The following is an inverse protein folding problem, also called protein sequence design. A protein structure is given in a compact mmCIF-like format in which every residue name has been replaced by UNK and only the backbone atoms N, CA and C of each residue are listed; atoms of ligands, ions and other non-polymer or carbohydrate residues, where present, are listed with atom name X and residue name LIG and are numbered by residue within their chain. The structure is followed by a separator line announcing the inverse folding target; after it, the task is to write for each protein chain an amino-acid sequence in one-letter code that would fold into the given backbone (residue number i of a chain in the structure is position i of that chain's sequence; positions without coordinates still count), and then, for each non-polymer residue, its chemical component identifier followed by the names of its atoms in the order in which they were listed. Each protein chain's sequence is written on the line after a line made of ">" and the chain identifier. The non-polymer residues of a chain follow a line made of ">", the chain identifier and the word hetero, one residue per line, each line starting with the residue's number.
data_IF_367497866392
#
_entry.id   IF_367497866392
#
_cell.length_a   1.000
_cell.length_b   1.000
_cell.length_c   1.000
_cell.angle_alpha   90.00
_cell.angle_beta   90.00
_cell.angle_gamma   90.00
#
_symmetry.space_group_name_H-M   'P 1'
#
loop_
_entity.id
_entity.type
_entity.pdbx_description
1 polymer ?
#
# COMPACT_ATOMS: atom_id res chain seq x y z
N UNK A 1 32.57 -57.25 40.70
CA UNK A 1 33.98 -56.68 40.30
C UNK A 1 34.30 -56.14 39.20
N UNK A 2 33.78 -55.24 38.69
CA UNK A 2 34.28 -54.01 38.00
C UNK A 2 34.46 -54.90 36.47
N UNK A 3 34.24 -53.86 35.19
CA UNK A 3 34.08 -52.18 35.24
C UNK A 3 33.78 -51.76 33.77
N UNK A 4 32.81 -50.79 33.44
CA UNK A 4 32.59 -50.57 31.98
C UNK A 4 33.86 -49.96 31.82
N UNK A 5 34.64 -49.97 30.17
CA UNK A 5 34.96 -48.59 29.45
C UNK A 5 34.80 -49.16 27.95
N UNK A 6 33.18 -48.16 27.55
CA UNK A 6 33.26 -47.33 26.06
C UNK A 6 34.64 -47.23 25.89
N UNK A 7 35.05 -47.37 24.41
CA UNK A 7 35.78 -47.44 23.60
C UNK A 7 35.49 -47.02 22.36
N UNK A 8 35.10 -45.95 21.93
CA UNK A 8 34.61 -45.79 20.03
C UNK A 8 35.52 -45.63 19.43
N UNK A 9 36.30 -45.94 18.24
CA UNK A 9 36.74 -45.04 17.12
C UNK A 9 36.41 -45.12 15.93
N UNK A 10 36.06 -43.74 15.84
CA UNK A 10 36.52 -42.90 14.14
C UNK A 10 35.20 -43.31 13.68
N UNK A 11 34.52 -42.35 13.65
CA UNK A 11 34.08 -41.92 12.24
C UNK A 11 34.91 -40.80 11.27
N UNK A 12 35.40 -41.73 10.37
CA UNK A 12 36.03 -41.24 8.97
C UNK A 12 35.04 -40.74 8.03
N UNK A 13 34.75 -39.07 7.78
CA UNK A 13 34.06 -38.67 7.36
C UNK A 13 34.69 -38.37 6.31
N UNK A 14 34.74 -39.07 5.20
CA UNK A 14 35.31 -38.81 3.60
C UNK A 14 34.33 -38.62 2.30
N UNK A 15 33.74 -37.21 2.32
CA UNK A 15 33.62 -37.31 1.00
C UNK A 15 32.64 -37.61 -0.05
N UNK A 16 31.37 -37.44 0.34
CA UNK A 16 30.14 -37.28 -0.72
C UNK A 16 30.46 -36.64 -1.79
N UNK A 17 30.79 -37.21 -2.43
CA UNK A 17 30.65 -36.00 -4.16
C UNK A 17 29.57 -35.37 -4.30
N UNK A 18 29.33 -34.09 -3.89
CA UNK A 18 28.20 -33.57 -3.73
C UNK A 18 28.44 -32.76 -5.40
N UNK A 19 27.76 -33.18 -6.60
CA UNK A 19 27.71 -32.18 -7.61
C UNK A 19 28.18 -30.46 -7.22
N UNK A 20 29.43 -29.89 -7.15
CA UNK A 20 29.74 -28.29 -7.60
C UNK A 20 29.13 -28.32 -8.72
N UNK A 21 27.49 -27.70 -8.62
CA UNK A 21 26.93 -27.04 -10.34
C UNK A 21 27.79 -25.51 -9.91
N UNK A 22 28.76 -25.09 -11.03
CA UNK A 22 29.55 -24.24 -11.14
C UNK A 22 28.86 -22.91 -11.93
N UNK A 23 28.20 -22.37 -10.49
CA UNK A 23 28.12 -21.04 -10.65
C UNK A 23 28.25 -20.23 -11.69
N UNK A 24 29.35 -20.09 -12.46
CA UNK A 24 30.00 -19.95 -13.48
C UNK A 24 28.98 -20.30 -14.86
N UNK A 25 28.40 -21.41 -14.76
CA UNK A 25 26.98 -21.90 -15.79
C UNK A 25 26.03 -21.02 -15.22
N UNK A 26 25.32 -20.67 -13.80
CA UNK A 26 24.53 -19.94 -14.12
C UNK A 26 24.69 -18.26 -14.41
N UNK A 27 25.74 -17.76 -14.32
CA UNK A 27 26.15 -16.27 -14.91
C UNK A 27 26.31 -16.21 -16.46
N UNK A 28 26.67 -17.78 -17.39
CA UNK A 28 26.99 -16.97 -18.53
C UNK A 28 25.37 -17.15 -19.26
N UNK A 29 24.68 -18.07 -18.52
CA UNK A 29 23.21 -18.24 -19.17
C UNK A 29 22.39 -17.04 -18.85
N UNK A 30 22.60 -15.99 -18.00
CA UNK A 30 21.85 -15.08 -17.87
C UNK A 30 22.68 -14.17 -18.71
N UNK A 31 23.10 -14.00 -19.30
CA UNK A 31 23.52 -13.29 -20.66
C UNK A 31 22.72 -13.37 -22.30
N UNK A 32 21.56 -14.12 -21.97
CA UNK A 32 20.88 -14.16 -23.31
C UNK A 32 19.32 -13.51 -22.61
N UNK A 33 19.55 -12.89 -21.67
CA UNK A 33 18.20 -11.79 -21.17
C UNK A 33 18.21 -10.10 -21.67
N UNK A 34 18.33 -9.79 -22.32
CA UNK A 34 17.75 -8.37 -22.80
C UNK A 34 16.63 -7.96 -22.65
N UNK A 35 15.52 -9.17 -21.90
CA UNK A 35 14.53 -8.82 -21.86
C UNK A 35 13.23 -8.54 -20.77
N UNK A 36 14.46 -8.44 -19.70
CA UNK A 36 14.20 -8.34 -18.24
C UNK A 36 13.77 -6.70 -17.60
N UNK A 37 14.43 -5.40 -18.61
CA UNK A 37 14.29 -4.04 -18.13
C UNK A 37 12.88 -3.94 -18.59
N UNK A 38 12.41 -4.17 -19.93
CA UNK A 38 11.17 -4.08 -20.26
C UNK A 38 9.86 -4.43 -19.62
N UNK A 39 10.02 -5.37 -18.68
CA UNK A 39 9.13 -6.00 -18.15
C UNK A 39 8.69 -5.22 -16.23
N UNK A 40 9.89 -4.91 -16.35
CA UNK A 40 10.08 -4.31 -14.92
C UNK A 40 9.14 -3.08 -15.02
N UNK A 41 9.85 -2.15 -16.51
CA UNK A 41 8.97 -0.86 -16.41
C UNK A 41 7.56 -1.20 -16.68
N UNK A 42 6.81 -2.39 -17.46
CA UNK A 42 5.59 -2.16 -17.43
C UNK A 42 5.17 -2.83 -16.36
N UNK A 43 5.13 -3.59 -15.23
CA UNK A 43 4.96 -3.53 -13.94
C UNK A 43 4.81 -1.92 -13.39
N UNK A 44 5.96 -1.35 -13.26
CA UNK A 44 6.15 -0.08 -12.22
C UNK A 44 4.90 0.53 -13.08
N UNK A 45 4.90 1.10 -14.30
CA UNK A 45 3.80 1.49 -15.22
C UNK A 45 2.16 0.97 -14.52
N UNK A 46 2.23 -0.86 -14.57
CA UNK A 46 0.83 -0.71 -13.65
C UNK A 46 0.53 -0.42 -12.58
N UNK A 47 1.66 -0.60 -11.62
CA UNK A 47 1.39 -0.28 -10.17
C UNK A 47 1.31 1.51 -10.19
N UNK A 48 1.46 2.51 -11.03
CA UNK A 48 1.41 3.93 -10.92
C UNK A 48 0.24 3.91 -11.46
N UNK A 49 -0.67 3.25 -12.42
CA UNK A 49 -1.95 3.46 -12.76
C UNK A 49 -3.06 3.11 -12.24
N UNK A 50 -2.74 2.04 -11.14
CA UNK A 50 -3.59 1.83 -10.19
C UNK A 50 -3.38 2.39 -9.29
N UNK A 51 -2.65 3.10 -8.84
CA UNK A 51 -2.60 4.07 -7.44
C UNK A 51 -2.96 5.44 -8.03
N UNK A 52 -2.88 5.78 -9.22
CA UNK A 52 -3.85 6.77 -9.61
C UNK A 52 -4.69 6.95 -9.81
N UNK A 53 -5.88 5.33 -10.17
CA UNK A 53 -7.08 5.17 -10.32
C UNK A 53 -7.69 5.11 -8.68
N UNK A 54 -6.94 4.32 -7.68
CA UNK A 54 -7.57 5.00 -6.32
C UNK A 54 -7.42 5.93 -5.93
N UNK A 55 -6.33 7.11 -6.12
CA UNK A 55 -6.34 8.34 -6.19
C UNK A 55 -8.02 8.79 -6.64
N UNK A 56 -7.80 8.84 -7.50
CA UNK A 56 -9.22 9.59 -8.71
C UNK A 56 -10.44 9.03 -7.80
N UNK A 57 -10.56 7.93 -7.30
CA UNK A 57 -11.57 7.52 -6.88
C UNK A 57 -11.97 7.89 -5.89
N UNK A 58 -11.19 7.88 -4.78
CA UNK A 58 -10.92 8.03 -3.04
C UNK A 58 -11.05 9.64 -2.74
N UNK A 59 -10.30 10.59 -3.89
CA UNK A 59 -10.14 11.76 -3.35
C UNK A 59 -11.37 12.86 -3.26
N UNK A 60 -12.05 12.74 -4.06
CA UNK A 60 -13.64 13.86 -4.49
C UNK A 60 -14.39 13.22 -3.42
N UNK A 61 -14.11 11.95 -2.77
CA UNK A 61 -15.53 11.38 -2.19
C UNK A 61 -15.18 11.82 -0.77
N UNK A 62 -13.84 12.12 -0.43
CA UNK A 62 -13.26 12.41 0.99
C UNK A 62 -13.39 13.87 1.02
N UNK A 63 -13.06 14.59 -0.34
CA UNK A 63 -13.88 16.30 0.03
C UNK A 63 -15.11 16.30 0.00
N UNK A 64 -16.21 15.28 -0.78
CA UNK A 64 -17.60 15.45 -0.58
C UNK A 64 -17.54 15.63 1.34
N UNK A 65 -17.08 14.89 1.79
CA UNK A 65 -17.26 14.19 3.29
C UNK A 65 -17.32 15.48 3.73
N UNK A 66 -15.62 16.36 3.51
CA UNK A 66 -15.36 17.41 4.45
C UNK A 66 -16.34 18.61 4.42
N UNK A 67 -16.50 18.69 2.54
CA UNK A 67 -17.81 19.62 1.93
C UNK A 67 -19.17 19.56 3.35
N UNK A 68 -19.65 18.24 3.45
CA UNK A 68 -20.33 17.68 3.61
C UNK A 68 -20.68 18.05 5.41
N UNK A 69 -19.42 18.31 5.97
CA UNK A 69 -19.48 18.66 7.31
C UNK A 69 -18.87 19.88 7.53
N UNK A 70 -18.68 21.09 6.12
CA UNK A 70 -18.29 22.24 6.51
C UNK A 70 -16.79 22.46 7.39
N UNK A 71 -16.17 21.52 7.16
CA UNK A 71 -14.46 21.79 7.42
C UNK A 71 -13.58 21.38 6.76
N UNK A 72 -12.57 21.72 6.71
CA UNK A 72 -11.30 21.39 5.71
C UNK A 72 -10.58 20.56 6.26
N UNK A 73 -10.77 19.70 8.12
CA UNK A 73 -10.09 19.00 8.49
C UNK A 73 -10.80 18.28 9.22
N UNK A 74 -11.16 16.53 8.85
CA UNK A 74 -11.78 15.76 9.51
C UNK A 74 -11.26 14.24 10.51
N UNK A 75 -10.69 14.26 11.65
CA UNK A 75 -10.20 13.90 12.35
C UNK A 75 -11.06 12.43 12.90
N UNK A 76 -10.76 11.49 12.66
CA UNK A 76 -11.29 10.08 12.86
C UNK A 76 -10.36 9.58 13.95
N UNK A 77 -10.95 8.52 14.12
CA UNK A 77 -10.35 7.39 15.24
C UNK A 77 -8.95 6.83 14.61
N UNK A 78 -8.93 6.92 13.62
CA UNK A 78 -7.95 5.83 12.90
C UNK A 78 -7.42 6.60 11.95
N UNK A 79 -7.72 7.56 11.01
CA UNK A 79 -7.07 8.50 10.24
C UNK A 79 -7.79 9.62 10.53
N UNK A 80 -6.65 10.93 9.59
CA UNK A 80 -7.13 11.92 9.31
C UNK A 80 -7.03 12.67 8.05
N UNK A 81 -8.45 13.01 7.71
CA UNK A 81 -8.42 13.88 6.39
C UNK A 81 -8.48 15.31 6.29
N UNK A 82 -7.50 15.90 4.73
CA UNK A 82 -7.15 17.13 5.49
C UNK A 82 -7.29 17.92 4.14
N UNK A 83 -7.81 18.77 3.85
CA UNK A 83 -7.69 19.08 2.14
C UNK A 83 -7.16 20.91 2.74
N UNK A 84 -6.18 21.07 2.19
CA UNK A 84 -5.33 22.39 1.99
C UNK A 84 -5.87 23.16 0.79
N UNK A 85 -7.02 24.09 0.52
CA UNK A 85 -7.45 24.77 0.01
C UNK A 85 -6.61 25.89 -0.85
N UNK A 86 -5.62 26.27 -0.25
CA UNK A 86 -4.39 27.08 -1.02
C UNK A 86 -3.50 26.57 -1.79
N UNK A 87 -3.66 24.98 -1.56
CA UNK A 87 -2.46 24.45 -2.60
C UNK A 87 -3.60 23.34 -3.27
N UNK A 88 -4.95 23.09 -3.09
CA UNK A 88 -5.86 22.94 -3.59
C UNK A 88 -5.38 21.28 -3.27
N UNK A 89 -4.37 20.68 -2.14
CA UNK A 89 -4.34 19.65 -1.79
C UNK A 89 -5.19 18.59 -1.17
N UNK A 90 -5.15 17.31 -1.16
CA UNK A 90 -5.95 16.62 -0.03
C UNK A 90 -4.93 15.50 0.31
N UNK A 91 -4.99 15.63 1.84
CA UNK A 91 -3.93 14.01 2.63
C UNK A 91 -4.91 13.39 3.46
N UNK A 92 -4.46 12.09 2.89
CA UNK A 92 -5.36 11.10 4.19
C UNK A 92 -4.19 10.92 4.99
N UNK A 93 -3.87 10.65 6.36
CA UNK A 93 -3.21 10.58 7.22
C UNK A 93 -3.58 8.85 8.17
N UNK A 94 -2.78 8.17 8.33
CA UNK A 94 -3.12 7.38 9.31
C UNK A 94 -2.45 7.24 10.98
N UNK A 95 -4.03 7.68 11.64
CA UNK A 95 -3.25 8.38 13.33
C UNK A 95 -2.21 7.14 14.11
N UNK A 96 -2.11 5.86 13.80
CA UNK A 96 -1.55 5.16 14.71
C UNK A 96 -0.04 5.03 14.33
N UNK A 97 0.44 5.04 12.58
CA UNK A 97 1.55 5.11 12.65
C UNK A 97 2.00 6.70 12.09
N UNK A 98 0.94 7.71 12.13
CA UNK A 98 1.35 9.08 11.26
C UNK A 98 2.06 8.59 9.66
N UNK A 99 1.67 7.77 9.26
CA UNK A 99 1.61 7.15 8.00
C UNK A 99 0.61 8.29 6.86
N UNK A 100 1.42 8.77 6.02
CA UNK A 100 0.63 9.09 4.68
C UNK A 100 0.18 8.01 3.65
N UNK A 101 -0.93 8.01 3.83
CA UNK A 101 -1.84 6.80 2.70
C UNK A 101 -1.72 7.70 1.69
N UNK A 102 -2.38 8.78 1.68
CA UNK A 102 -2.36 9.58 0.11
C UNK A 102 -1.69 10.90 -0.17
N UNK A 103 -1.50 11.70 -0.70
CA UNK A 103 -1.32 13.04 -1.20
C UNK A 103 -2.16 12.96 -2.51
N UNK A 104 -2.96 13.86 -2.57
CA UNK A 104 -3.80 14.24 -3.66
C UNK A 104 -3.75 15.53 -4.02
N UNK A 105 -3.57 15.97 -5.29
CA UNK A 105 -3.67 17.34 -5.95
C UNK A 105 -4.61 18.10 -6.81
N UNK A 106 -5.44 18.58 -6.72
CA UNK A 106 -6.43 19.04 -7.54
C UNK A 106 -6.29 19.54 -8.72
N UNK A 107 -5.83 19.33 -10.18
CA UNK A 107 -5.44 19.76 -11.66
C UNK A 107 -6.69 20.50 -11.67
N UNK A 108 -7.24 21.98 -11.59
CA UNK A 108 -8.13 22.75 -12.03
C UNK A 108 -7.80 22.40 -13.82
N UNK A 109 -7.11 22.55 -14.85
CA UNK A 109 -6.54 22.51 -16.06
C UNK A 109 -6.86 21.04 -16.70
N UNK A 110 -7.12 19.84 -15.69
CA UNK A 110 -7.36 18.75 -16.64
C UNK A 110 -8.30 18.09 -15.87
N UNK A 111 -9.25 18.86 -15.24
CA UNK A 111 -10.08 18.53 -14.59
C UNK A 111 -10.19 17.06 -13.46
N UNK A 112 -9.17 16.66 -12.75
CA UNK A 112 -8.85 15.90 -12.31
C UNK A 112 -7.87 15.81 -11.03
N UNK A 113 -7.84 14.59 -9.84
CA UNK A 113 -6.96 14.78 -9.25
C UNK A 113 -5.65 14.48 -9.57
N UNK A 114 -4.31 14.93 -8.90
CA UNK A 114 -3.15 14.50 -9.19
C UNK A 114 -2.65 13.23 -8.48
N UNK A 115 -2.13 11.82 -8.49
CA UNK A 115 -1.09 11.30 -7.16
C UNK A 115 -0.24 12.40 -7.12
N UNK A 116 0.22 12.76 -5.38
CA UNK A 116 1.44 13.64 -5.08
C UNK A 116 2.60 12.10 -4.32
N UNK A 117 1.64 11.65 -3.69
CA UNK A 117 2.41 10.26 -2.84
C UNK A 117 1.24 9.63 -2.64
N UNK A 118 1.19 8.43 -2.51
CA UNK A 118 0.49 7.24 -1.97
C UNK A 118 1.02 6.08 -2.00
N UNK A 119 0.81 5.28 -0.51
CA UNK A 119 0.68 4.46 0.02
C UNK A 119 -0.78 3.21 -0.35
N UNK A 120 -1.57 3.87 -0.53
CA UNK A 120 -3.08 3.37 -0.87
C UNK A 120 -2.77 1.72 -1.42
N UNK A 121 -3.48 1.09 -0.75
CA UNK A 121 -3.74 -0.50 -1.29
C UNK A 121 -5.10 -0.86 -1.30
N UNK A 122 -5.55 -1.38 -2.00
CA UNK A 122 -7.17 -2.06 -2.27
C UNK A 122 -7.98 -1.89 -1.03
N UNK A 123 -6.91 -2.88 -0.14
CA UNK A 123 -7.46 -2.77 1.04
C UNK A 123 -7.59 -1.31 1.76
N UNK A 124 -7.15 -0.20 1.84
CA UNK A 124 -7.16 0.76 2.92
C UNK A 124 -7.99 1.16 1.89
N UNK A 125 -8.59 1.39 0.56
CA UNK A 125 -9.49 1.97 -0.40
C UNK A 125 -11.40 1.51 0.50
N UNK A 126 -11.49 -0.11 0.50
CA UNK A 126 -12.50 -0.69 0.46
C UNK A 126 -13.14 -0.43 2.15
N UNK A 127 -11.91 -0.38 3.06
CA UNK A 127 -12.03 0.07 4.57
C UNK A 127 -12.18 1.58 4.67
N UNK A 128 -11.92 2.55 3.88
CA UNK A 128 -12.55 3.83 3.70
C UNK A 128 -13.53 4.19 2.78
N UNK A 129 -13.97 3.38 1.68
CA UNK A 129 -15.49 3.58 1.28
C UNK A 129 -16.16 3.19 2.07
N UNK A 130 -16.04 2.01 2.73
CA UNK A 130 -17.19 1.27 3.62
C UNK A 130 -17.28 2.54 4.78
N UNK A 131 -16.34 3.22 5.56
CA UNK A 131 -16.99 4.30 6.58
C UNK A 131 -17.19 5.01 5.74
N UNK A 132 -16.84 5.80 4.41
CA UNK A 132 -18.18 6.84 3.53
C UNK A 132 -19.23 6.59 3.72
N UNK A 133 -19.43 5.07 3.60
CA UNK A 133 -21.16 4.98 3.44
C UNK A 133 -21.58 4.76 4.29
N UNK A 134 -20.97 4.30 5.69
CA UNK A 134 -21.53 4.06 7.06
C UNK A 134 -21.96 5.31 7.30
N UNK A 135 -21.20 6.39 7.05
CA UNK A 135 -21.27 8.12 7.55
C UNK A 135 -22.35 8.74 6.94
N UNK A 136 -22.71 8.62 5.46
CA UNK A 136 -23.47 8.72 4.40
C UNK A 136 -24.92 8.36 5.20
N UNK A 137 -25.08 6.92 5.58
CA UNK A 137 -26.03 6.16 6.02
C UNK A 137 -26.34 6.79 7.44
N UNK A 138 -26.17 7.40 8.34
CA UNK A 138 -26.20 8.07 9.38
C UNK A 138 -26.91 9.77 9.14
N UNK A 139 -25.74 9.79 8.16
CA UNK A 139 -26.67 11.42 8.10
C UNK A 139 -28.32 11.16 7.40
N UNK A 140 -28.54 10.24 6.33
CA UNK A 140 -29.95 10.06 6.29
C UNK A 140 -31.06 9.48 7.38
N UNK A 141 -30.73 8.74 8.31
CA UNK A 141 -31.45 8.64 9.24
C UNK A 141 -31.67 9.50 10.30
N UNK A 142 -30.76 10.47 10.87
CA UNK A 142 -30.65 11.98 11.29
C UNK A 142 -31.77 12.80 10.62
N UNK A 143 -32.09 12.94 9.47
CA UNK A 143 -32.79 13.51 8.71
C UNK A 143 -34.56 13.43 9.21
N UNK A 144 -34.64 11.57 8.91
CA UNK A 144 -35.95 11.00 8.87
C UNK A 144 -36.28 11.02 10.37
N UNK A 145 -35.46 11.44 11.68
CA UNK A 145 -35.86 11.52 12.73
C UNK A 145 -36.40 12.67 13.42
N UNK A 146 -36.83 13.67 12.54
CA UNK A 146 -37.54 14.89 12.65
C UNK A 146 -37.22 16.10 14.17
N UNK A 147 -36.05 15.67 14.31
CA UNK A 147 -35.44 17.40 15.29
C UNK A 147 -35.03 18.09 15.09
N UNK A 148 -35.90 18.79 14.39
CA UNK A 148 -36.05 20.34 13.47
C UNK A 148 -36.78 21.04 14.01
#
# INVERSE_FOLDING_TARGET
>A
MNESQFSYPYFQEHSQQEDEMDITFFINELTEQEETESDFDKMVSILEAEQEELVQELAPKLVDILNGLGTDKFEGTYRTIEFNKEENQLSLVENTLGEVLMKAQWNGDENRWVRRESSLTKTHRDMILDAVENLHQAKGKTKELGLG
#
